data_IF_727022737517
#
_entry.id   IF_727022737517
#
_cell.length_a   1.000
_cell.length_b   1.000
_cell.length_c   1.000
_cell.angle_alpha   90.00
_cell.angle_beta   90.00
_cell.angle_gamma   90.00
#
_symmetry.space_group_name_H-M   'P 1'
#
loop_
_entity.id
_entity.type
_entity.pdbx_description
1 polymer ?
#
# COMPACT_ATOMS: atom_id res chain seq x y z
N UNK A 1 3.00 -18.90 2.79
CA UNK A 1 4.31 -18.14 2.85
C UNK A 1 3.89 -16.81 3.52
N UNK A 2 4.08 -16.44 5.15
CA UNK A 2 3.24 -15.67 5.51
C UNK A 2 4.79 -14.32 5.44
N UNK A 3 4.31 -13.38 4.00
CA UNK A 3 5.15 -12.51 4.21
C UNK A 3 5.03 -10.85 4.97
N UNK A 4 3.89 -11.01 5.70
CA UNK A 4 3.48 -10.39 6.50
C UNK A 4 3.64 -10.68 8.44
N UNK A 5 4.87 -11.76 8.49
CA UNK A 5 4.46 -12.36 9.87
C UNK A 5 5.70 -11.40 10.77
N UNK A 6 6.19 -12.31 11.55
CA UNK A 6 7.04 -11.79 12.87
C UNK A 6 8.27 -10.71 12.13
N UNK A 7 9.23 -11.55 11.32
CA UNK A 7 10.23 -10.93 10.54
C UNK A 7 9.90 -9.61 10.02
N UNK A 8 8.97 -9.88 9.25
CA UNK A 8 8.66 -8.53 8.72
C UNK A 8 8.12 -7.20 9.31
N UNK A 9 7.59 -7.95 10.43
CA UNK A 9 6.90 -7.14 11.04
C UNK A 9 8.12 -6.18 11.87
N UNK A 10 9.42 -7.15 12.28
CA UNK A 10 10.78 -6.79 12.96
C UNK A 10 11.32 -5.33 12.42
N UNK A 11 11.25 -5.48 11.12
CA UNK A 11 11.85 -4.33 10.27
C UNK A 11 11.08 -3.25 9.74
N UNK A 12 10.00 -3.72 9.79
CA UNK A 12 8.94 -2.33 8.82
C UNK A 12 9.02 -1.32 8.88
N UNK A 13 9.50 -0.88 10.00
CA UNK A 13 9.63 0.96 10.52
C UNK A 13 11.00 0.69 10.60
N UNK A 14 12.10 0.15 10.64
CA UNK A 14 13.17 0.66 10.10
C UNK A 14 14.00 1.49 8.81
N UNK A 15 12.90 0.73 8.13
CA UNK A 15 12.91 1.64 6.44
C UNK A 15 12.09 2.58 6.25
N UNK A 16 12.10 3.85 6.51
CA UNK A 16 11.05 4.89 5.94
C UNK A 16 11.36 5.23 4.42
N UNK A 17 10.82 5.10 3.57
CA UNK A 17 10.44 5.71 2.43
C UNK A 17 10.71 7.10 2.14
N UNK A 18 10.59 8.04 3.33
CA UNK A 18 11.22 9.78 2.80
C UNK A 18 9.74 10.48 2.47
N UNK A 19 8.71 9.47 1.98
CA UNK A 19 7.52 10.38 1.35
C UNK A 19 6.40 10.30 2.23
N UNK A 20 6.59 9.90 3.81
CA UNK A 20 5.16 9.57 4.49
C UNK A 20 4.29 11.18 5.22
N UNK A 21 5.13 12.20 5.35
CA UNK A 21 5.14 13.34 5.63
C UNK A 21 4.22 13.96 4.43
N UNK A 22 4.62 13.69 3.26
CA UNK A 22 4.11 14.52 1.97
C UNK A 22 2.67 13.62 1.81
N UNK A 23 2.49 12.06 2.04
CA UNK A 23 1.36 11.47 2.03
C UNK A 23 0.01 11.40 3.31
N UNK A 24 1.13 12.05 4.62
CA UNK A 24 0.03 12.24 5.43
C UNK A 24 -0.86 13.51 4.92
N UNK A 25 0.31 14.39 4.66
CA UNK A 25 -0.40 15.76 4.22
C UNK A 25 -1.07 15.64 3.14
N UNK A 26 -1.25 14.99 1.93
CA UNK A 26 -1.82 14.73 1.23
C UNK A 26 -3.41 14.32 2.10
N UNK A 27 -3.07 12.99 2.61
CA UNK A 27 -5.00 12.53 2.81
C UNK A 27 -5.49 13.22 4.25
N UNK A 28 -4.53 14.11 4.81
CA UNK A 28 -5.06 14.84 5.80
C UNK A 28 -6.41 15.78 4.60
N UNK A 29 -5.77 16.38 3.58
CA UNK A 29 -6.76 17.47 2.69
C UNK A 29 -7.67 16.46 2.54
N UNK A 30 -7.66 15.02 1.66
CA UNK A 30 -8.62 14.48 1.22
C UNK A 30 -9.45 13.46 2.12
N UNK A 31 -9.73 13.96 3.20
CA UNK A 31 -10.21 13.72 4.52
C UNK A 31 -11.09 14.91 4.76
N UNK A 32 -10.98 15.69 4.14
CA UNK A 32 -11.71 16.96 4.67
C UNK A 32 -12.17 17.09 5.97
N UNK A 33 -11.83 16.65 7.21
CA UNK A 33 -11.98 16.67 8.86
C UNK A 33 -12.86 15.28 8.71
N UNK A 34 -13.17 14.52 8.11
CA UNK A 34 -13.59 13.17 8.21
C UNK A 34 -12.96 12.07 8.50
N UNK A 35 -13.94 10.93 9.02
CA UNK A 35 -12.69 9.79 9.56
C UNK A 35 -12.33 9.30 7.82
N UNK A 36 -11.27 8.32 8.32
CA UNK A 36 -10.84 7.73 7.55
C UNK A 36 -10.87 6.35 7.30
N UNK A 37 -10.34 5.55 6.37
CA UNK A 37 -10.03 4.14 6.79
C UNK A 37 -9.12 4.17 6.04
N UNK A 38 -8.01 3.19 6.32
CA UNK A 38 -6.26 2.66 6.46
C UNK A 38 -6.98 1.16 6.08
N UNK A 39 -6.56 0.66 4.48
CA UNK A 39 -6.46 -1.19 4.28
C UNK A 39 -5.42 -1.18 4.38
N UNK A 40 -5.27 -2.02 5.41
CA UNK A 40 -3.73 -3.14 5.43
C UNK A 40 -3.07 -1.89 6.39
N UNK A 41 -3.36 -1.39 7.98
CA UNK A 41 -2.86 -0.33 8.40
C UNK A 41 -1.15 -0.49 8.98
N UNK A 42 -1.09 -1.72 9.00
CA UNK A 42 -0.07 -2.33 9.20
C UNK A 42 0.83 -2.20 10.70
N UNK A 43 2.09 -1.81 10.61
CA UNK A 43 2.60 -0.80 12.10
C UNK A 43 2.01 0.52 12.32
N UNK A 44 0.94 1.04 11.24
CA UNK A 44 0.41 2.69 11.51
C UNK A 44 1.50 3.80 10.97
N UNK A 45 2.80 3.37 9.89
CA UNK A 45 3.32 4.34 9.44
C UNK A 45 2.52 5.52 8.97
N UNK A 46 1.54 5.54 8.24
CA UNK A 46 0.67 6.78 8.02
C UNK A 46 -0.89 7.08 8.80
N UNK A 47 -0.97 6.02 9.39
CA UNK A 47 -2.18 6.21 10.31
C UNK A 47 -1.83 6.71 11.40
N UNK A 48 -0.50 6.39 12.48
CA UNK A 48 -0.28 7.53 13.33
C UNK A 48 -0.11 9.40 13.48
N UNK A 49 0.36 9.19 12.54
CA UNK A 49 1.09 10.61 11.87
C UNK A 49 -0.53 11.70 11.35
N UNK A 50 -1.72 10.92 10.56
CA UNK A 50 -2.28 11.04 10.15
C UNK A 50 -3.35 11.14 11.45
N UNK A 51 -3.93 10.39 12.09
CA UNK A 51 -4.38 10.51 13.23
C UNK A 51 -4.08 11.58 13.85
N UNK A 52 -2.46 12.05 14.72
CA UNK A 52 -2.33 13.20 15.07
C UNK A 52 -2.78 14.69 14.46
N UNK A 53 -2.90 14.85 13.24
CA UNK A 53 -3.50 15.86 12.77
C UNK A 53 -4.79 16.11 12.93
N UNK A 54 -5.64 15.31 14.12
CA UNK A 54 -7.01 15.27 14.72
C UNK A 54 -7.91 14.35 13.36
N UNK A 55 -7.35 14.12 12.46
CA UNK A 55 -8.38 13.39 11.73
C UNK A 55 -8.46 11.73 12.38
N UNK A 56 -9.97 11.44 12.84
CA UNK A 56 -9.84 9.90 13.14
C UNK A 56 -9.85 9.00 12.03
N UNK A 57 -9.01 7.56 12.62
CA UNK A 57 -8.12 7.03 11.61
C UNK A 57 -8.36 4.94 11.89
N UNK A 58 -9.16 4.62 11.70
CA UNK A 58 -10.23 2.93 11.50
C UNK A 58 -8.64 2.53 10.63
N UNK A 59 -8.50 1.46 10.70
CA UNK A 59 -7.83 0.50 10.11
C UNK A 59 -8.39 -1.03 9.71
N UNK A 60 -7.74 -1.66 8.91
CA UNK A 60 -8.09 -3.07 8.88
C UNK A 60 -6.48 -3.68 8.68
N UNK A 61 -6.11 -4.86 9.39
CA UNK A 61 -5.05 -5.61 8.93
C UNK A 61 -5.51 -6.97 9.08
N UNK A 62 -4.56 -7.79 8.13
CA UNK A 62 -4.53 -9.51 8.97
C UNK A 62 -3.38 -9.76 9.40
N UNK A 63 -2.73 -8.93 9.94
CA UNK A 63 -1.30 -9.79 10.43
C UNK A 63 -1.64 -8.96 12.00
N UNK A 64 -1.18 -10.47 13.03
CA UNK A 64 -1.78 -9.69 14.65
C UNK A 64 0.12 -9.22 14.78
N UNK A 65 1.01 -9.61 14.21
CA UNK A 65 2.12 -9.31 14.41
C UNK A 65 2.02 -7.86 14.29
N UNK A 66 2.01 -7.25 12.95
CA UNK A 66 1.93 -5.89 12.51
C UNK A 66 0.81 -5.20 13.70
N UNK A 67 0.03 -5.74 13.82
CA UNK A 67 -1.07 -4.87 14.77
C UNK A 67 -0.35 -4.79 16.07
N UNK A 68 -0.13 -5.89 16.59
CA UNK A 68 1.00 -5.78 17.87
C UNK A 68 2.24 -4.66 17.99
N UNK A 69 2.53 -4.19 17.04
CA UNK A 69 3.97 -3.15 16.83
C UNK A 69 2.89 -1.80 17.08
N UNK A 70 1.76 -2.02 15.78
CA UNK A 70 1.21 -0.48 15.78
C UNK A 70 0.90 -0.23 17.37
N UNK A 71 0.21 -1.30 18.39
CA UNK A 71 -0.37 -1.65 19.82
C UNK A 71 0.60 -0.71 20.51
N UNK A 72 2.10 -0.85 19.85
CA UNK A 72 3.25 -1.13 21.14
C UNK A 72 3.71 0.97 21.07
N UNK A 73 3.39 1.58 19.64
CA UNK A 73 3.78 2.87 19.33
C UNK A 73 2.43 3.64 20.10
N UNK A 74 2.96 4.95 20.91
CA UNK A 74 2.07 6.10 21.02
C UNK A 74 1.57 6.17 20.28
N UNK A 75 -0.09 6.29 20.69
CA UNK A 75 -1.60 6.90 19.74
C UNK A 75 -2.05 5.33 19.56
N UNK A 76 -0.81 4.10 19.17
CA UNK A 76 -1.83 3.03 18.30
C UNK A 76 -2.69 2.64 19.43
N UNK A 77 -3.10 2.41 20.48
CA UNK A 77 -3.72 1.73 21.22
C UNK A 77 -4.79 2.47 20.95
N UNK A 78 -5.48 3.75 20.42
CA UNK A 78 -6.16 4.30 20.58
C UNK A 78 -6.88 4.32 18.91
N UNK A 79 -6.43 4.04 18.04
CA UNK A 79 -6.49 3.50 16.94
C UNK A 79 -7.74 2.34 16.67
N UNK A 80 -8.97 2.37 16.46
CA UNK A 80 -9.98 1.36 15.66
C UNK A 80 -9.44 0.79 14.97
N UNK A 81 -9.11 -1.08 14.95
CA UNK A 81 -8.29 -1.72 14.16
C UNK A 81 -9.00 -3.07 13.64
N UNK A 82 -9.86 -2.98 12.79
CA UNK A 82 -10.70 -4.76 12.57
C UNK A 82 -9.06 -5.45 11.88
N UNK A 83 -9.55 -6.84 12.91
CA UNK A 83 -8.35 -7.97 12.07
C UNK A 83 -9.31 -8.53 10.75
N UNK A 84 -8.95 -8.31 9.78
CA UNK A 84 -8.92 -9.18 8.80
C UNK A 84 -8.67 -8.92 7.28
N UNK A 85 -9.30 -9.31 6.17
CA UNK A 85 -9.14 -9.28 4.93
C UNK A 85 -9.51 -8.17 4.37
N UNK A 86 -8.67 -7.22 3.69
CA UNK A 86 -9.03 -5.81 3.68
C UNK A 86 -9.59 -5.84 2.02
N UNK A 87 -9.51 -6.80 1.36
CA UNK A 87 -10.28 -6.86 -0.16
C UNK A 87 -11.97 -7.15 0.50
N UNK A 88 -12.64 -7.91 1.68
CA UNK A 88 -13.85 -7.83 2.16
C UNK A 88 -14.26 -6.42 2.80
N UNK A 89 -12.88 -5.23 3.25
CA UNK A 89 -13.74 -4.44 3.75
C UNK A 89 -14.49 -4.56 5.17
N UNK A 90 -14.30 -5.77 6.25
CA UNK A 90 -14.74 -6.08 7.19
C UNK A 90 -15.42 -5.14 8.46
N UNK A 91 -15.48 -3.61 8.02
CA UNK A 91 -16.16 -2.66 8.94
C UNK A 91 -17.35 -2.06 8.36
N UNK A 92 -17.96 -1.45 9.86
CA UNK A 92 -19.20 -1.23 9.61
C UNK A 92 -19.33 0.48 9.33
N UNK A 93 -20.41 1.01 8.65
CA UNK A 93 -20.09 2.49 8.27
C UNK A 93 -19.69 2.99 6.82
N UNK A 94 -19.67 3.96 6.79
CA UNK A 94 -19.27 4.60 5.43
C UNK A 94 -18.38 5.91 6.15
N UNK A 95 -17.09 6.03 5.12
CA UNK A 95 -16.07 7.00 5.11
C UNK A 95 -16.00 7.94 3.79
N UNK A 96 -15.61 8.63 4.16
CA UNK A 96 -15.33 10.11 3.16
C UNK A 96 -13.79 9.72 3.04
N UNK A 97 -13.43 9.25 3.49
CA UNK A 97 -11.49 8.90 2.71
C UNK A 97 -11.47 7.26 2.90
N UNK A 98 -10.99 6.44 1.79
CA UNK A 98 -10.63 5.16 2.08
C UNK A 98 -9.23 4.96 1.51
N UNK A 99 -8.40 4.68 1.84
CA UNK A 99 -6.72 4.53 1.53
C UNK A 99 -6.20 3.58 1.38
N UNK A 100 -5.53 3.24 0.82
CA UNK A 100 -4.25 2.18 0.52
C UNK A 100 -2.72 2.53 0.36
N UNK A 101 -1.94 2.62 0.71
CA UNK A 101 -0.81 2.90 0.19
C UNK A 101 0.31 1.68 0.28
N UNK A 102 1.82 1.99 0.13
CA UNK A 102 2.85 1.08 -0.18
C UNK A 102 2.41 0.08 -1.11
N UNK A 103 1.69 0.08 -2.23
CA UNK A 103 1.88 -1.00 -3.27
C UNK A 103 0.70 -1.86 -3.11
N UNK A 104 0.32 -1.44 -1.42
CA UNK A 104 -0.53 -2.92 -0.27
C UNK A 104 -1.35 -3.74 -1.41
N UNK A 105 -1.80 -2.74 -2.90
CA UNK A 105 -3.26 -3.38 -3.29
C UNK A 105 -2.55 -4.25 -4.00
N UNK A 106 -0.90 -4.77 -4.45
CA UNK A 106 -0.80 -5.80 -4.84
C UNK A 106 -0.84 -6.84 -4.62
N UNK A 107 -0.89 -6.92 -3.05
CA UNK A 107 -0.78 -8.55 -1.96
C UNK A 107 -1.71 -8.85 -2.12
N UNK A 108 -3.08 -8.48 -2.69
CA UNK A 108 -4.11 -9.03 -3.15
C UNK A 108 -3.38 -9.86 -4.65
N UNK A 109 -3.41 -11.39 -4.93
CA UNK A 109 -2.76 -12.33 -5.44
C UNK A 109 -3.54 -12.36 -6.81
N UNK A 110 -4.89 -12.36 -7.10
CA UNK A 110 -5.80 -12.45 -7.95
C UNK A 110 -6.50 -11.25 -8.63
N UNK A 111 -6.96 -11.23 -9.76
CA UNK A 111 -7.28 -10.07 -9.90
C UNK A 111 -9.07 -9.87 -9.55
N UNK A 112 -9.32 -11.12 -9.11
CA UNK A 112 -11.02 -10.93 -8.83
C UNK A 112 -10.84 -9.93 -7.42
N UNK A 113 -9.96 -10.80 -6.53
CA UNK A 113 -9.29 -10.34 -5.46
C UNK A 113 -9.17 -9.06 -5.02
N UNK A 114 -8.69 -8.04 -6.52
CA UNK A 114 -8.65 -6.58 -6.79
C UNK A 114 -9.85 -6.30 -6.74
N UNK A 115 -10.53 -6.41 -7.50
CA UNK A 115 -11.88 -6.17 -7.91
C UNK A 115 -12.66 -6.20 -7.03
N UNK A 116 -12.92 -7.47 -6.23
CA UNK A 116 -13.60 -7.19 -4.83
C UNK A 116 -13.12 -6.09 -3.98
N UNK A 117 -11.73 -5.78 -4.15
CA UNK A 117 -11.48 -4.95 -3.07
C UNK A 117 -12.14 -3.45 -3.49
N UNK A 118 -12.13 -3.10 -4.47
CA UNK A 118 -12.74 -1.74 -5.29
C UNK A 118 -14.49 -2.08 -5.00
N UNK A 119 -15.12 -3.10 -5.25
CA UNK A 119 -16.40 -2.98 -4.94
C UNK A 119 -16.91 -3.11 -3.51
N UNK A 120 -15.95 -3.77 -2.21
CA UNK A 120 -16.32 -3.71 -1.12
C UNK A 120 -16.15 -1.93 -0.82
N UNK A 121 -15.12 -1.40 -1.08
CA UNK A 121 -14.34 -0.22 -1.27
C UNK A 121 -15.99 1.10 -1.19
N UNK A 122 -16.31 0.76 -2.77
CA UNK A 122 -17.22 1.61 -2.81
C UNK A 122 -18.56 1.12 -1.86
N UNK A 123 -18.78 0.51 -1.47
CA UNK A 123 -19.62 0.28 -0.52
C UNK A 123 -19.70 1.08 0.92
N UNK A 124 -18.65 1.02 1.04
CA UNK A 124 -18.26 2.05 2.59
C UNK A 124 -17.87 3.13 1.94
N UNK A 125 -17.78 3.61 1.00
CA UNK A 125 -17.67 5.09 0.71
C UNK A 125 -18.84 5.94 1.28
N UNK A 126 -18.74 7.35 1.84
CA UNK A 126 -19.81 7.94 1.58
C UNK A 126 -20.57 8.77 0.19
N UNK A 127 -21.25 9.03 -0.27
CA UNK A 127 -21.61 9.38 -1.53
C UNK A 127 -20.73 11.14 -1.87
N UNK A 128 -19.91 11.22 -1.99
CA UNK A 128 -19.18 12.16 -1.84
C UNK A 128 -17.21 11.51 -1.37
N UNK A 129 -17.13 10.08 -0.96
CA UNK A 129 -16.10 9.46 -0.47
C UNK A 129 -15.13 9.23 -1.74
N UNK A 130 -13.54 9.25 -1.37
CA UNK A 130 -12.49 9.34 -2.17
C UNK A 130 -11.83 7.98 -1.87
N UNK A 131 -11.67 7.13 -2.46
CA UNK A 131 -10.82 5.92 -2.42
C UNK A 131 -9.67 6.77 -3.29
N UNK A 132 -8.42 6.62 -2.27
CA UNK A 132 -6.77 6.73 -2.46
C UNK A 132 -6.02 5.49 -2.75
N UNK A 133 -5.58 4.98 -3.73
CA UNK A 133 -4.20 4.13 -4.37
C UNK A 133 -3.03 4.89 -4.46
N UNK A 134 -2.32 4.17 -3.69
CA UNK A 134 -0.84 4.41 -4.10
C UNK A 134 -0.41 2.79 -4.98
N UNK A 135 0.30 2.94 -5.89
CA UNK A 135 1.19 2.10 -6.21
C UNK A 135 2.01 2.18 -7.54
N UNK A 136 3.17 1.10 -7.50
CA UNK A 136 4.12 1.52 -8.48
C UNK A 136 3.54 1.45 -10.05
N UNK A 137 4.22 2.23 -11.05
CA UNK A 137 3.71 1.91 -12.54
C UNK A 137 4.49 0.52 -12.64
N UNK A 138 4.27 -0.31 -13.59
CA UNK A 138 4.83 -1.27 -13.73
C UNK A 138 5.76 -1.26 -14.95
N UNK A 139 6.41 -0.37 -15.20
CA UNK A 139 7.23 0.13 -16.65
C UNK A 139 8.83 -0.36 -16.44
N UNK A 140 8.80 -0.59 -15.09
CA UNK A 140 10.36 -1.03 -15.69
C UNK A 140 10.83 -3.05 -15.75
N UNK A 141 9.28 -3.32 -15.64
CA UNK A 141 9.20 -4.79 -16.13
C UNK A 141 9.68 -4.77 -17.80
N UNK A 142 9.51 -4.20 -18.42
CA UNK A 142 10.24 -4.25 -19.55
C UNK A 142 11.22 -3.90 -20.25
N UNK A 143 12.30 -4.06 -19.37
CA UNK A 143 13.32 -3.48 -19.35
C UNK A 143 14.15 -5.04 -18.58
N UNK A 144 13.85 -5.64 -17.74
CA UNK A 144 13.99 -7.29 -17.53
C UNK A 144 13.96 -8.23 -18.79
N UNK A 145 15.58 -8.98 -18.38
CA UNK A 145 15.92 -9.91 -19.30
C UNK A 145 15.64 -10.87 -18.50
N UNK A 146 15.38 -11.77 -19.68
CA UNK A 146 14.70 -13.16 -18.67
C UNK A 146 13.63 -13.20 -17.33
N UNK A 147 12.91 -12.02 -17.58
CA UNK A 147 11.91 -11.73 -16.17
C UNK A 147 12.51 -11.93 -14.81
N UNK A 148 13.54 -11.51 -14.86
CA UNK A 148 14.57 -11.43 -13.85
C UNK A 148 14.91 -10.26 -13.04
N UNK A 149 15.48 -9.91 -12.20
CA UNK A 149 15.87 -8.67 -11.99
C UNK A 149 16.68 -8.51 -10.51
N UNK A 150 17.94 -7.71 -10.16
CA UNK A 150 18.31 -7.69 -9.14
C UNK A 150 18.78 -5.88 -9.00
N UNK A 151 17.73 -5.57 -8.28
CA UNK A 151 17.99 -3.64 -7.73
C UNK A 151 18.48 -3.83 -6.43
N UNK A 152 19.23 -2.64 -6.66
CA UNK A 152 20.51 -2.19 -5.12
C UNK A 152 19.01 -1.37 -4.66
N UNK A 153 18.80 -1.57 -3.78
CA UNK A 153 18.10 -0.73 -2.37
C UNK A 153 19.17 0.20 -1.50
N UNK A 154 19.90 0.31 -1.73
CA UNK A 154 20.83 0.58 -0.32
C UNK A 154 22.08 -0.09 -0.37
N UNK A 155 23.34 0.66 -0.65
CA UNK A 155 24.30 0.08 -0.39
C UNK A 155 25.54 1.09 0.52
N UNK A 156 25.96 0.52 1.54
CA UNK A 156 26.81 0.73 2.43
C UNK A 156 27.97 -0.14 2.93
N UNK A 157 28.82 0.40 3.71
CA UNK A 157 30.35 0.05 3.85
C UNK A 157 29.81 -1.34 4.37
N UNK A 158 28.92 -1.47 5.31
CA UNK A 158 28.66 -2.81 6.02
C UNK A 158 27.36 -3.51 6.06
N UNK A 159 26.83 -2.82 5.61
CA UNK A 159 25.66 -3.23 4.79
C UNK A 159 24.99 -3.26 3.17
N UNK A 160 24.22 -4.50 2.68
CA UNK A 160 23.89 -4.14 1.48
C UNK A 160 22.59 -4.57 1.58
N UNK A 161 21.29 -4.17 0.79
CA UNK A 161 20.28 -4.29 0.30
C UNK A 161 19.98 -4.36 -0.79
N UNK A 162 19.20 -5.17 -1.81
CA UNK A 162 19.02 -5.18 -2.49
C UNK A 162 17.83 -5.92 -3.04
N UNK A 163 16.60 -6.16 -4.09
CA UNK A 163 16.02 -6.83 -4.04
C UNK A 163 16.22 -8.01 -5.61
N UNK A 164 15.71 -9.01 -4.91
CA UNK A 164 16.09 -9.88 -6.28
C UNK A 164 14.06 -10.64 -6.46
N UNK A 165 14.25 -10.71 -8.02
CA UNK A 165 12.79 -10.99 -7.72
C UNK A 165 13.12 -11.65 -9.71
N UNK A 166 11.57 -12.26 -9.73
CA UNK A 166 10.87 -12.86 -11.04
C UNK A 166 9.96 -12.78 -11.52
N UNK A 167 9.71 -11.94 -12.86
CA UNK A 167 8.31 -12.03 -13.05
C UNK A 167 7.81 -12.94 -14.22
N UNK A 168 5.99 -13.23 -13.51
CA UNK A 168 5.43 -13.68 -14.54
C UNK A 168 4.55 -13.01 -15.12
N UNK A 169 4.64 -12.84 -16.78
CA UNK A 169 3.98 -11.70 -17.52
C UNK A 169 2.57 -12.02 -17.66
N UNK A 170 2.19 -13.20 -17.78
CA UNK A 170 0.73 -14.10 -18.04
C UNK A 170 0.11 -13.92 -16.89
N UNK A 171 0.77 -13.78 -15.73
CA UNK A 171 -0.15 -13.86 -14.33
C UNK A 171 0.02 -12.19 -13.81
N UNK A 172 0.97 -11.56 -14.28
CA UNK A 172 0.79 -10.41 -13.88
C UNK A 172 1.50 -10.38 -12.42
N UNK A 173 2.42 -11.59 -12.39
CA UNK A 173 2.99 -11.48 -10.67
C UNK A 173 4.41 -11.56 -10.74
N UNK A 174 4.81 -11.06 -9.72
CA UNK A 174 6.38 -10.77 -8.94
C UNK A 174 6.35 -11.50 -7.84
N UNK A 175 7.18 -12.66 -7.72
CA UNK A 175 7.88 -12.91 -6.63
C UNK A 175 9.49 -12.63 -6.23
N UNK A 176 9.20 -12.06 -5.71
CA UNK A 176 10.33 -10.95 -5.12
C UNK A 176 10.91 -11.14 -3.65
N UNK A 177 12.09 -11.03 -3.31
CA UNK A 177 12.56 -11.08 -2.26
C UNK A 177 13.50 -9.90 -1.68
N UNK A 178 13.30 -9.12 -0.71
CA UNK A 178 14.29 -8.12 -0.45
C UNK A 178 15.29 -8.87 0.52
N UNK A 179 16.61 -8.83 0.21
CA UNK A 179 17.78 -9.04 0.93
C UNK A 179 18.21 -8.09 1.67
N UNK A 180 18.90 -8.70 2.95
CA UNK A 180 19.83 -7.58 3.98
C UNK A 180 20.90 -8.86 3.96
N UNK A 181 22.05 -8.13 3.53
CA UNK A 181 23.32 -8.56 3.86
C UNK A 181 23.96 -7.75 4.73
N UNK A 182 24.52 -8.16 5.70
CA UNK A 182 24.80 -7.33 7.24
C UNK A 182 26.09 -8.23 7.57
N UNK A 183 27.22 -7.69 8.67
CA UNK A 183 27.93 -8.50 9.21
C UNK A 183 27.41 -9.82 9.99
N UNK A 184 26.16 -9.84 10.35
CA UNK A 184 25.26 -10.96 10.86
C UNK A 184 24.92 -12.02 10.08
N UNK A 185 25.00 -11.46 8.64
CA UNK A 185 24.55 -12.59 8.09
C UNK A 185 23.60 -12.08 6.73
N UNK A 186 23.30 -13.21 6.46
CA UNK A 186 22.01 -12.95 5.17
C UNK A 186 20.91 -13.28 5.69
N UNK A 187 19.78 -12.16 5.45
CA UNK A 187 18.14 -12.27 5.59
C UNK A 187 17.28 -11.76 4.39
N UNK A 188 16.34 -13.05 4.17
CA UNK A 188 15.51 -12.74 3.20
C UNK A 188 14.45 -12.65 3.75
N UNK A 189 13.22 -11.21 3.01
CA UNK A 189 12.10 -11.11 3.30
C UNK A 189 11.27 -11.12 2.37
N UNK A 190 10.74 -12.73 1.41
CA UNK A 190 10.04 -13.01 0.45
C UNK A 190 8.34 -11.95 0.64
N UNK A 191 8.71 -11.27 -0.23
CA UNK A 191 7.36 -10.95 -1.07
C UNK A 191 6.42 -11.71 -1.88
N UNK A 192 5.02 -11.30 -2.15
CA UNK A 192 4.59 -11.57 -3.59
C UNK A 192 3.55 -10.75 -3.65
N UNK A 193 3.43 -10.52 -4.91
CA UNK A 193 2.49 -9.54 -5.65
C UNK A 193 1.34 -9.81 -6.83
N UNK A 194 0.93 -8.83 -7.24
CA UNK A 194 0.09 -9.01 -8.23
C UNK A 194 0.09 -7.79 -8.86
N UNK A 195 0.86 -7.27 -9.71
CA UNK A 195 0.85 -5.74 -10.10
C UNK A 195 -0.39 -5.69 -10.95
N UNK A 196 -0.74 -4.21 -11.17
CA UNK A 196 -2.02 -3.99 -12.21
C UNK A 196 -1.77 -2.38 -12.92
N UNK A 197 -1.78 -2.45 -14.07
CA UNK A 197 -1.45 -1.05 -14.82
C UNK A 197 -2.53 -0.01 -14.11
N UNK A 198 -2.05 1.05 -14.36
CA UNK A 198 -3.68 2.36 -13.78
C UNK A 198 -4.23 2.26 -14.50
N UNK A 199 -4.29 1.93 -15.99
CA UNK A 199 -5.75 1.49 -16.66
C UNK A 199 -6.32 0.16 -16.62
N UNK A 200 -5.61 -0.84 -15.65
CA UNK A 200 -6.55 -1.48 -14.88
C UNK A 200 -7.73 -1.76 -14.31
N UNK A 201 -6.33 -0.69 -13.14
CA UNK A 201 -7.07 -0.05 -12.00
C UNK A 201 -8.23 1.04 -12.16
N UNK A 202 -8.55 1.70 -13.61
CA UNK A 202 -9.30 2.38 -13.78
C UNK A 202 -10.40 1.51 -14.31
N UNK A 203 -10.09 0.54 -14.72
CA UNK A 203 -11.23 -0.98 -15.02
C UNK A 203 -12.05 -1.08 -13.77
N UNK A 204 -11.36 -1.54 -12.92
CA UNK A 204 -11.83 -1.85 -11.45
C UNK A 204 -12.59 -1.06 -11.01
N UNK A 205 -11.99 0.20 -10.53
CA UNK A 205 -13.29 1.13 -10.40
C UNK A 205 -14.58 1.11 -11.33
N UNK A 206 -14.10 1.14 -12.41
CA UNK A 206 -15.24 1.21 -13.12
C UNK A 206 -16.35 0.79 -12.96
N UNK A 207 -15.91 -1.23 -12.58
CA UNK A 207 -16.96 -1.79 -12.42
C UNK A 207 -17.25 -2.11 -11.37
N UNK A 208 -16.80 -1.21 -10.31
CA UNK A 208 -17.18 -1.33 -8.37
C UNK A 208 -17.96 0.08 -8.29
N UNK A 209 -18.05 1.13 -9.97
CA UNK A 209 -19.03 2.34 -9.96
C UNK A 209 -18.64 3.57 -9.33
N UNK A 210 -16.95 3.19 -9.05
CA UNK A 210 -16.16 4.39 -8.90
C UNK A 210 -15.72 5.02 -10.21
N UNK A 211 -15.60 6.36 -10.51
CA UNK A 211 -14.43 7.19 -11.59
C UNK A 211 -13.27 8.12 -10.92
N UNK A 212 -12.52 7.84 -11.96
CA UNK A 212 -10.74 8.21 -11.94
C UNK A 212 -11.41 10.06 -11.79
N UNK A 213 -11.18 10.35 -10.33
CA UNK A 213 -10.91 12.00 -10.12
C UNK A 213 -9.52 12.51 -10.32
N UNK A 214 -8.51 12.24 -10.00
CA UNK A 214 -7.11 12.57 -9.79
C UNK A 214 -5.76 11.68 -10.41
N UNK A 215 -4.87 11.42 -10.86
CA UNK A 215 -4.10 10.65 -10.85
C UNK A 215 -2.80 11.57 -10.64
N UNK A 216 -1.79 11.56 -9.88
CA UNK A 216 -0.46 11.94 -9.58
C UNK A 216 0.87 11.38 -9.78
N UNK A 217 1.60 11.66 -9.66
CA UNK A 217 3.45 10.74 -9.73
C UNK A 217 3.96 11.08 -8.48
N UNK A 218 3.13 11.38 -7.55
CA UNK A 218 3.78 11.57 -6.39
C UNK A 218 2.40 12.14 -5.32
N UNK A 219 2.94 12.27 -4.46
CA UNK A 219 2.41 12.97 -2.93
C UNK A 219 2.13 14.43 -3.35
N UNK A 220 3.38 15.07 -3.09
CA UNK A 220 3.17 16.55 -3.84
C UNK A 220 2.66 16.76 -4.84
N UNK A 221 2.10 16.42 -5.65
CA UNK A 221 0.94 16.14 -6.62
C UNK A 221 1.55 16.59 -7.88
N UNK A 222 2.76 16.18 -8.54
CA UNK A 222 3.52 15.73 -9.48
C UNK A 222 2.56 15.30 -10.61
N UNK A 223 2.88 16.78 -11.91
CA UNK A 223 2.07 15.49 -13.29
C UNK A 223 2.22 13.78 -12.90
N UNK A 224 1.20 13.27 -13.40
CA UNK A 224 1.86 11.76 -13.93
C UNK A 224 2.09 11.55 -15.37
N UNK A 225 3.32 11.23 -15.52
CA UNK A 225 3.21 11.09 -16.97
C UNK A 225 4.01 9.58 -17.28
N UNK A 226 4.66 9.85 -18.60
CA UNK A 226 5.44 8.24 -19.12
C UNK A 226 6.69 7.90 -17.73
N UNK A 227 7.01 9.10 -17.42
CA UNK A 227 8.52 8.63 -16.96
C UNK A 227 8.04 8.57 -14.77
N UNK A 228 6.91 8.43 -14.91
CA UNK A 228 6.51 8.32 -13.24
C UNK A 228 6.38 7.14 -13.01
N UNK A 229 6.99 6.53 -11.96
CA UNK A 229 7.52 5.56 -11.43
C UNK A 229 6.03 4.85 -10.09
N UNK A 230 5.61 5.91 -10.05
CA UNK A 230 4.17 5.65 -9.37
C UNK A 230 3.32 6.83 -9.47
N UNK A 231 2.14 5.93 -9.20
CA UNK A 231 0.87 6.95 -8.70
C UNK A 231 0.30 7.17 -7.68
N UNK A 232 -0.47 7.92 -7.36
CA UNK A 232 -1.32 8.24 -6.74
C UNK A 232 -2.26 9.00 -7.33
N UNK A 233 -3.36 7.45 -7.46
CA UNK A 233 -4.82 7.86 -7.89
C UNK A 233 -5.63 7.88 -7.08
N UNK A 234 -6.87 8.83 -7.27
CA UNK A 234 -7.69 9.59 -6.64
C UNK A 234 -9.38 9.13 -7.20
N UNK A 235 -9.81 8.26 -6.89
CA UNK A 235 -11.45 7.58 -7.35
C UNK A 235 -12.23 7.97 -6.48
N UNK A 236 -13.39 8.57 -7.19
CA UNK A 236 -15.18 9.23 -6.67
C UNK A 236 -15.81 8.42 -6.87
N UNK A 237 -16.79 8.35 -5.83
CA UNK A 237 -18.22 7.76 -6.25
C UNK A 237 -18.91 8.32 -6.87
#
# INVERSE_FOLDING_TARGET
MDSFGEDSASICDDYPRGDEADAVAFLERMARGGPALELAIGTGRIALPLAATGIRVDGIDLSPAMVAKLRAKPGGADLAVTMGDFSEVPVEGAYPLIYIVFNTLFNLLTQEEQVRCFENVARHLTDDGLFVVEAFVPSFLYRLRDDQYVDAERIEVDQVRFDVGRHDPATQRLDESHVALTPQGLRLYPIVCRYAWPSELDLMARIAGLTLHDRWGGWQREPFTAASRLHVSVYAR
#
